data_IF_084459166262
#
_entry.id   IF_084459166262
#
_cell.length_a   1.000
_cell.length_b   1.000
_cell.length_c   1.000
_cell.angle_alpha   90.00
_cell.angle_beta   90.00
_cell.angle_gamma   90.00
#
_symmetry.space_group_name_H-M   'P 1'
#
loop_
_entity.id
_entity.type
_entity.pdbx_description
1 polymer ?
#
# COMPACT_ATOMS: atom_id res chain seq x y z
N UNK A 1 16.64 -11.72 22.19
CA UNK A 1 15.16 -11.89 22.59
C UNK A 1 14.60 -12.83 22.49
N UNK A 2 13.61 -13.64 23.42
CA UNK A 2 13.38 -14.87 23.62
C UNK A 2 12.27 -15.13 22.76
N UNK A 3 11.17 -14.35 22.70
CA UNK A 3 10.14 -13.85 21.93
C UNK A 3 10.12 -12.49 21.08
N UNK A 4 9.93 -13.12 19.51
CA UNK A 4 9.83 -11.84 18.55
C UNK A 4 8.99 -12.38 17.59
N UNK A 5 8.73 -11.11 16.80
CA UNK A 5 8.51 -11.18 15.53
C UNK A 5 8.90 -10.65 14.40
N UNK A 6 9.01 -11.82 13.29
CA UNK A 6 10.18 -11.47 12.15
C UNK A 6 9.45 -10.97 11.45
N UNK A 7 9.61 -9.99 10.56
CA UNK A 7 9.17 -9.23 8.96
C UNK A 7 10.23 -9.58 8.23
N UNK A 8 10.07 -10.85 6.85
CA UNK A 8 10.73 -10.90 5.99
C UNK A 8 9.96 -10.14 4.66
N UNK A 9 10.34 -9.29 4.36
CA UNK A 9 9.58 -8.56 3.17
C UNK A 9 9.91 -8.72 2.06
N UNK A 10 8.95 -8.79 1.27
CA UNK A 10 9.11 -8.86 -0.39
C UNK A 10 10.24 -10.30 -0.46
N UNK A 11 9.99 -11.48 0.03
CA UNK A 11 10.75 -12.65 0.19
C UNK A 11 11.15 -13.03 -1.42
N UNK A 12 10.38 -12.88 -2.18
CA UNK A 12 11.15 -13.35 -3.63
C UNK A 12 11.53 -12.61 -4.58
N UNK A 13 12.58 -11.48 -4.04
CA UNK A 13 13.13 -10.91 -4.22
C UNK A 13 14.82 -11.19 -3.45
N UNK A 14 14.87 -12.33 -2.46
CA UNK A 14 16.20 -12.69 -1.82
C UNK A 14 16.60 -13.51 -3.04
N UNK A 15 18.00 -13.56 -2.32
CA UNK A 15 18.93 -14.72 -3.35
C UNK A 15 18.75 -16.10 -2.49
N UNK A 16 18.19 -17.36 -2.88
CA UNK A 16 18.01 -18.54 -2.94
C UNK A 16 18.43 -18.83 -1.48
N UNK A 17 20.10 -18.78 -1.46
CA UNK A 17 20.85 -19.30 -0.10
C UNK A 17 20.72 -17.95 1.06
N UNK A 18 20.08 -17.09 1.34
CA UNK A 18 19.57 -16.69 2.42
C UNK A 18 18.09 -17.31 2.45
N UNK A 19 17.24 -17.81 1.74
CA UNK A 19 16.20 -18.81 2.36
C UNK A 19 16.57 -19.63 2.86
N UNK A 20 17.21 -19.95 2.11
CA UNK A 20 17.84 -21.73 2.75
C UNK A 20 18.82 -21.65 4.15
N UNK A 21 19.07 -20.06 4.82
CA UNK A 21 19.11 -19.48 5.78
C UNK A 21 17.91 -20.41 6.76
N UNK A 22 16.71 -19.05 6.78
CA UNK A 22 15.73 -19.39 7.09
C UNK A 22 14.57 -20.75 7.04
N UNK A 23 15.50 -21.74 6.58
CA UNK A 23 14.58 -23.09 5.96
C UNK A 23 15.41 -23.81 7.76
N UNK A 24 16.07 -23.81 7.83
CA UNK A 24 17.09 -24.34 9.23
C UNK A 24 16.37 -23.28 9.92
N UNK A 25 16.20 -22.40 10.27
CA UNK A 25 14.73 -21.49 11.42
C UNK A 25 13.94 -22.72 11.56
N UNK A 26 12.56 -22.71 10.36
CA UNK A 26 11.64 -23.23 10.37
C UNK A 26 11.62 -25.06 10.68
N UNK A 27 12.77 -25.33 10.46
CA UNK A 27 12.70 -26.33 10.51
C UNK A 27 13.22 -27.18 12.01
N UNK A 28 14.56 -26.54 12.54
CA UNK A 28 14.92 -26.80 13.58
C UNK A 28 15.02 -26.22 14.50
N UNK A 29 13.97 -24.78 14.07
CA UNK A 29 13.84 -23.77 15.21
C UNK A 29 15.31 -22.95 15.67
N UNK A 30 16.18 -23.11 14.67
CA UNK A 30 17.65 -22.59 14.88
C UNK A 30 18.51 -21.92 14.03
N UNK A 31 18.65 -20.57 13.93
CA UNK A 31 19.88 -20.37 12.98
C UNK A 31 21.12 -19.91 12.98
N UNK A 32 22.23 -20.10 12.17
CA UNK A 32 23.55 -19.85 12.96
C UNK A 32 23.58 -18.81 12.54
N UNK A 33 24.28 -17.97 13.04
CA UNK A 33 24.92 -16.76 12.76
C UNK A 33 26.52 -16.33 12.09
N UNK A 34 26.86 -15.41 11.71
CA UNK A 34 28.11 -15.61 10.56
C UNK A 34 29.37 -15.92 11.16
N UNK A 35 29.33 -15.96 12.90
CA UNK A 35 30.23 -16.68 13.85
C UNK A 35 29.90 -18.08 13.87
N UNK A 36 28.94 -18.93 13.44
CA UNK A 36 28.27 -20.20 13.59
C UNK A 36 27.91 -20.31 15.03
N UNK A 37 27.08 -19.28 15.98
CA UNK A 37 26.63 -19.32 17.24
C UNK A 37 24.80 -19.36 16.85
N UNK A 38 24.67 -20.79 17.52
CA UNK A 38 23.44 -20.93 16.93
C UNK A 38 22.12 -20.29 17.93
N UNK A 39 21.71 -19.06 17.79
CA UNK A 39 20.19 -18.89 18.32
C UNK A 39 18.80 -19.13 17.66
N UNK A 40 18.58 -19.64 19.17
CA UNK A 40 17.42 -19.90 19.06
C UNK A 40 15.67 -19.24 18.89
N UNK A 41 15.67 -19.98 17.99
CA UNK A 41 14.11 -19.07 16.79
C UNK A 41 12.99 -19.80 17.32
N UNK A 42 12.72 -20.92 18.46
CA UNK A 42 11.73 -21.74 18.67
C UNK A 42 10.26 -20.63 19.03
N UNK A 43 10.70 -19.44 19.60
CA UNK A 43 9.70 -18.32 19.85
C UNK A 43 9.46 -17.68 19.29
N UNK A 44 10.02 -17.50 17.87
CA UNK A 44 9.88 -16.53 16.77
C UNK A 44 8.72 -16.43 16.28
N UNK A 45 7.55 -15.51 15.64
CA UNK A 45 6.67 -15.43 14.92
C UNK A 45 7.41 -15.32 13.72
N UNK A 46 7.36 -15.91 12.55
CA UNK A 46 7.89 -15.13 11.07
C UNK A 46 6.45 -14.79 10.28
N UNK A 47 6.90 -13.75 9.69
CA UNK A 47 5.70 -13.19 9.08
C UNK A 47 6.69 -12.70 7.64
N UNK A 48 6.16 -13.30 6.59
CA UNK A 48 6.50 -13.54 5.62
C UNK A 48 5.85 -12.37 3.99
N UNK A 49 6.04 -11.72 3.53
CA UNK A 49 5.32 -11.17 2.30
C UNK A 49 5.86 -11.02 1.20
N UNK A 50 4.80 -11.35 0.49
CA UNK A 50 5.59 -12.08 -1.48
C UNK A 50 4.46 -11.17 -2.60
N UNK A 51 4.79 -10.89 -3.47
CA UNK A 51 4.09 -10.55 -4.70
C UNK A 51 3.68 -11.74 -5.38
N UNK A 52 4.21 -13.15 -5.01
CA UNK A 52 3.94 -14.21 -5.54
C UNK A 52 2.78 -14.96 -6.17
N UNK A 53 2.16 -15.15 -7.04
CA UNK A 53 0.95 -15.30 -7.65
C UNK A 53 -0.19 -14.32 -7.52
N UNK A 54 0.38 -12.69 -7.59
CA UNK A 54 -0.63 -11.59 -7.73
C UNK A 54 -1.73 -11.37 -8.82
N UNK A 55 -0.89 -12.32 -9.74
CA UNK A 55 -2.06 -12.42 -11.55
C UNK A 55 -3.22 -13.01 -11.00
N UNK A 56 -3.00 -14.78 -10.56
CA UNK A 56 -4.04 -15.63 -9.82
C UNK A 56 -4.35 -15.13 -8.84
N UNK A 57 -4.06 -13.87 -8.07
CA UNK A 57 -5.37 -13.66 -6.97
C UNK A 57 -6.26 -12.60 -7.71
N UNK A 58 -5.61 -11.85 -8.57
CA UNK A 58 -6.56 -11.04 -9.36
C UNK A 58 -7.17 -11.78 -10.05
N UNK A 59 -7.00 -12.65 -10.88
CA UNK A 59 -7.92 -13.17 -11.74
C UNK A 59 -9.21 -14.25 -10.70
N UNK A 60 -8.56 -14.82 -9.58
CA UNK A 60 -10.06 -15.18 -8.85
C UNK A 60 -10.39 -14.76 -7.65
N UNK A 61 -10.49 -13.12 -7.66
CA UNK A 61 -10.80 -12.60 -6.53
C UNK A 61 -12.30 -12.65 -6.70
N UNK A 62 -13.16 -12.51 -7.01
CA UNK A 62 -14.51 -13.07 -7.29
C UNK A 62 -14.90 -14.84 -6.81
N UNK A 63 -14.23 -15.47 -7.12
CA UNK A 63 -14.22 -16.81 -6.98
C UNK A 63 -13.29 -17.42 -5.41
N UNK A 64 -13.11 -16.69 -4.40
CA UNK A 64 -12.02 -17.68 -3.15
C UNK A 64 -11.69 -18.75 -3.12
N UNK A 65 -13.06 -19.95 -3.17
CA UNK A 65 -13.08 -20.73 -2.72
C UNK A 65 -11.56 -21.86 -3.89
N UNK A 66 -11.42 -21.42 -5.18
CA UNK A 66 -10.92 -21.94 -6.45
C UNK A 66 -9.34 -21.02 -5.99
N UNK A 67 -9.15 -20.45 -5.32
CA UNK A 67 -8.18 -19.09 -5.18
C UNK A 67 -6.83 -19.81 -4.99
N UNK A 68 -6.75 -21.12 -3.46
CA UNK A 68 -6.22 -21.75 -2.43
C UNK A 68 -5.39 -22.66 -4.02
N UNK A 69 -5.98 -23.47 -4.52
CA UNK A 69 -5.95 -24.48 -5.36
C UNK A 69 -5.08 -23.79 -6.39
N UNK A 70 -5.40 -22.86 -7.53
CA UNK A 70 -5.04 -22.00 -8.10
C UNK A 70 -3.29 -21.65 -8.19
N UNK A 71 -3.10 -20.67 -6.09
CA UNK A 71 -2.30 -19.94 -5.99
C UNK A 71 -0.81 -21.43 -5.95
N UNK A 72 -1.57 -22.23 -5.21
CA UNK A 72 -0.18 -23.39 -4.36
C UNK A 72 0.65 -23.64 -5.65
N UNK A 73 0.62 -24.04 -7.02
CA UNK A 73 1.41 -24.27 -7.84
C UNK A 73 2.20 -23.21 -8.05
N UNK A 74 1.83 -21.72 -7.82
CA UNK A 74 3.13 -20.90 -8.21
C UNK A 74 3.55 -21.05 -6.47
N UNK A 75 3.27 -21.07 -5.75
CA UNK A 75 3.88 -20.79 -4.22
C UNK A 75 5.36 -22.05 -4.68
N UNK A 76 4.70 -23.04 -4.49
CA UNK A 76 5.32 -24.33 -4.85
C UNK A 76 6.81 -24.45 -5.32
N UNK A 77 6.73 -23.44 -6.69
CA UNK A 77 7.28 -23.72 -7.84
C UNK A 77 8.52 -22.21 -6.59
N UNK A 78 8.20 -22.00 -5.93
CA UNK A 78 9.12 -21.00 -5.29
C UNK A 78 9.78 -21.54 -3.91
N UNK A 79 8.78 -21.66 -2.64
CA UNK A 79 9.08 -22.12 -1.81
C UNK A 79 9.43 -23.73 -1.80
N UNK A 80 10.37 -24.41 -0.66
CA UNK A 80 10.37 -26.26 -0.72
C UNK A 80 9.01 -26.68 -0.05
N UNK A 81 8.30 -27.67 -1.17
CA UNK A 81 7.12 -28.57 -0.40
C UNK A 81 7.14 -28.48 1.69
N UNK A 82 8.33 -28.98 1.96
CA UNK A 82 8.39 -28.99 3.70
C UNK A 82 8.32 -27.53 4.54
N UNK A 83 8.53 -26.75 3.36
CA UNK A 83 7.98 -25.28 3.87
C UNK A 83 6.76 -24.94 3.63
N UNK A 84 6.22 -24.54 2.40
CA UNK A 84 4.93 -24.54 2.35
C UNK A 84 3.76 -25.49 3.28
N UNK A 85 4.45 -26.52 3.31
CA UNK A 85 3.13 -27.10 4.62
C UNK A 85 3.48 -26.73 5.97
N UNK A 86 3.83 -26.08 6.09
CA UNK A 86 4.22 -25.18 7.69
C UNK A 86 4.13 -24.11 7.59
N UNK A 87 3.51 -23.32 6.39
CA UNK A 87 3.36 -22.00 6.09
C UNK A 87 1.48 -21.86 5.91
N UNK A 88 1.25 -21.01 6.91
CA UNK A 88 -0.56 -20.41 6.74
C UNK A 88 -0.22 -19.22 5.54
N UNK A 89 -0.88 -19.65 4.64
CA UNK A 89 -1.01 -18.79 3.09
C UNK A 89 -1.78 -18.06 3.09
N UNK A 90 -1.76 -16.28 3.44
CA UNK A 90 -3.16 -15.53 3.66
C UNK A 90 -3.10 -14.43 2.51
N UNK A 91 -3.53 -15.01 1.22
CA UNK A 91 -4.07 -14.01 0.35
C UNK A 91 -4.54 -12.79 0.19
N UNK A 92 -3.70 -11.58 0.10
CA UNK A 92 -4.50 -10.64 -0.03
C UNK A 92 -5.32 -10.22 -1.03
N UNK A 93 -6.64 -9.92 -1.33
CA UNK A 93 -7.64 -9.47 -2.65
C UNK A 93 -7.20 -7.96 -2.95
N UNK A 94 -7.27 -7.52 -4.35
CA UNK A 94 -7.46 -6.48 -4.79
C UNK A 94 -8.28 -5.51 -3.81
N UNK A 95 -8.16 -4.29 -3.79
CA UNK A 95 -9.59 -3.48 -2.95
C UNK A 95 -10.60 -3.27 -3.76
N UNK A 96 -11.08 -3.10 -3.37
CA UNK A 96 -13.00 -3.21 -4.27
C UNK A 96 -13.07 -1.61 -4.19
N UNK A 97 -13.72 -0.99 -5.33
CA UNK A 97 -13.81 0.04 -5.55
C UNK A 97 -14.76 1.15 -4.55
N UNK A 98 -15.32 0.55 -3.48
CA UNK A 98 -16.15 0.66 -2.01
C UNK A 98 -14.96 1.30 -1.12
N UNK A 99 -14.33 0.53 -1.03
CA UNK A 99 -13.05 0.49 -0.26
C UNK A 99 -11.82 1.65 -0.51
N UNK A 100 -11.75 1.21 -1.83
CA UNK A 100 -10.92 2.73 -2.75
C UNK A 100 -11.35 3.84 -2.28
N UNK A 101 -12.78 4.28 -2.53
CA UNK A 101 -13.30 5.56 -2.43
C UNK A 101 -13.75 5.81 -0.85
N UNK A 102 -13.47 5.28 -0.15
CA UNK A 102 -13.44 5.34 1.41
C UNK A 102 -11.71 5.79 1.81
N UNK A 103 -11.12 5.48 1.05
CA UNK A 103 -9.35 5.38 1.72
C UNK A 103 -9.02 6.83 0.71
N UNK A 104 -9.27 6.80 -0.28
CA UNK A 104 -9.50 8.59 -1.14
C UNK A 104 -10.27 9.49 -0.38
N UNK A 105 -11.43 9.52 0.40
CA UNK A 105 -12.04 10.27 0.87
C UNK A 105 -11.48 10.56 2.40
N UNK A 106 -10.87 9.97 3.03
CA UNK A 106 -10.35 9.83 3.87
C UNK A 106 -8.91 10.69 3.95
N UNK A 107 -8.16 10.28 3.07
CA UNK A 107 -6.78 11.32 2.38
C UNK A 107 -6.85 12.73 1.89
N UNK A 108 -8.28 12.67 1.45
CA UNK A 108 -8.77 13.74 1.14
C UNK A 108 -9.36 14.77 2.06
N UNK A 109 -9.98 14.30 3.15
CA UNK A 109 -10.92 14.98 4.36
C UNK A 109 -9.77 15.25 5.26
N UNK A 110 -8.35 14.38 5.61
CA UNK A 110 -7.11 15.11 6.42
C UNK A 110 -6.53 16.10 5.69
N UNK A 111 -6.41 16.04 3.96
CA UNK A 111 -5.69 17.13 3.20
C UNK A 111 -6.27 18.42 3.56
N UNK A 112 -7.85 18.01 3.34
CA UNK A 112 -8.74 19.77 3.83
C UNK A 112 -8.66 20.14 4.92
N UNK A 113 -8.32 19.11 6.12
CA UNK A 113 -8.25 19.67 7.49
C UNK A 113 -6.71 20.18 7.49
N UNK A 114 -5.80 19.98 6.81
CA UNK A 114 -4.22 20.54 7.03
C UNK A 114 -4.29 21.62 6.32
N UNK A 115 -5.31 22.38 5.33
CA UNK A 115 -5.26 23.08 4.73
C UNK A 115 -5.97 24.28 5.49
N UNK A 116 -7.25 23.89 6.35
CA UNK A 116 -8.00 24.79 7.09
C UNK A 116 -7.33 25.05 8.39
N UNK A 117 -6.60 24.35 8.76
CA UNK A 117 -5.66 24.30 10.34
C UNK A 117 -4.48 25.42 10.06
N UNK A 118 -3.68 25.30 8.39
CA UNK A 118 -2.69 25.88 8.34
C UNK A 118 -3.33 27.55 8.22
N UNK A 119 -4.42 27.57 7.20
CA UNK A 119 -4.71 28.99 6.13
C UNK A 119 -5.97 29.58 7.11
N UNK A 120 -6.66 28.76 7.39
CA UNK A 120 -7.85 29.20 8.72
C UNK A 120 -8.71 29.40 7.89
N UNK A 121 -9.52 28.85 6.10
CA UNK A 121 -9.73 29.20 5.55
C UNK A 121 -10.45 27.78 5.50
N UNK A 122 -12.19 27.88 4.66
CA UNK A 122 -13.05 26.35 4.35
C UNK A 122 -12.42 25.83 3.57
N UNK A 123 -12.52 24.41 3.10
CA UNK A 123 -12.08 24.01 2.24
C UNK A 123 -12.92 23.37 2.01
N UNK A 124 -13.99 23.04 0.76
CA UNK A 124 -14.55 22.13 -0.19
C UNK A 124 -14.08 21.10 -1.06
N UNK A 125 -14.51 20.10 -1.59
CA UNK A 125 -14.15 18.69 -1.93
C UNK A 125 -15.51 19.04 -3.14
N UNK A 126 -15.08 18.95 -4.44
CA UNK A 126 -15.84 19.43 -5.09
C UNK A 126 -16.06 17.85 -5.92
N UNK A 127 -17.33 17.81 -6.22
CA UNK A 127 -17.92 16.27 -7.04
C UNK A 127 -17.03 15.54 -8.21
N UNK A 128 -17.34 14.42 -7.87
CA UNK A 128 -16.53 13.60 -8.98
C UNK A 128 -14.63 13.69 -8.80
N UNK A 129 -14.33 14.50 -7.74
CA UNK A 129 -12.67 14.38 -7.31
C UNK A 129 -12.21 12.81 -7.07
N UNK A 130 -13.08 12.14 -6.14
CA UNK A 130 -12.78 11.00 -5.78
C UNK A 130 -12.91 10.14 -6.76
N UNK A 131 -14.19 10.10 -7.41
CA UNK A 131 -13.72 9.05 -8.70
C UNK A 131 -12.91 9.10 -9.62
N UNK A 132 -12.14 10.80 -10.11
CA UNK A 132 -11.05 10.57 -10.76
C UNK A 132 -10.29 10.39 -10.23
N UNK A 133 -9.36 10.47 -9.04
CA UNK A 133 -8.75 10.21 -8.27
C UNK A 133 -8.46 8.28 -8.21
N UNK A 134 -9.53 7.60 -7.85
CA UNK A 134 -9.49 6.41 -8.13
C UNK A 134 -9.08 5.91 -9.49
N UNK A 135 -9.82 6.56 -10.33
CA UNK A 135 -10.11 6.19 -11.67
C UNK A 135 -8.66 6.10 -11.97
N UNK A 136 -7.71 6.40 -11.74
CA UNK A 136 -6.69 6.84 -12.21
C UNK A 136 -5.17 6.09 -11.09
N UNK A 137 -5.83 5.42 -10.08
CA UNK A 137 -5.21 4.46 -9.16
C UNK A 137 -5.28 3.20 -9.76
N UNK A 138 -6.48 2.84 -10.01
CA UNK A 138 -6.92 1.81 -9.88
C UNK A 138 -6.44 1.26 -11.81
N UNK A 139 -5.75 2.47 -12.08
CA UNK A 139 -4.98 1.97 -13.73
C UNK A 139 -3.27 1.93 -13.22
N UNK A 140 -3.09 1.98 -12.33
CA UNK A 140 -1.76 1.42 -11.81
C UNK A 140 -1.86 0.11 -10.94
N UNK A 141 -0.80 -0.60 -11.60
CA UNK A 141 -0.58 -1.76 -10.99
C UNK A 141 -0.27 -1.65 -8.90
N UNK A 142 0.60 -0.44 -8.71
CA UNK A 142 0.41 0.14 -7.81
C UNK A 142 -1.03 0.24 -6.66
N UNK A 143 -2.03 0.34 -7.36
CA UNK A 143 -3.06 0.40 -6.24
C UNK A 143 -3.22 1.70 -5.50
N UNK A 144 -3.48 1.31 -4.12
CA UNK A 144 -3.60 2.22 -3.24
C UNK A 144 -2.04 2.97 -2.74
N UNK A 145 -1.44 2.50 -3.18
CA UNK A 145 0.41 3.76 -2.76
C UNK A 145 0.20 4.85 -3.84
N UNK A 146 -0.23 4.43 -4.81
CA UNK A 146 -0.38 5.32 -5.78
C UNK A 146 -0.91 6.85 -5.81
N UNK A 147 -2.57 6.86 -4.47
CA UNK A 147 -3.66 7.45 -4.28
C UNK A 147 -2.17 8.45 -3.77
N UNK A 148 -1.01 8.68 -2.83
CA UNK A 148 -0.35 9.57 -2.30
C UNK A 148 0.07 10.44 -3.42
N UNK A 149 0.97 9.54 -4.11
CA UNK A 149 1.86 10.11 -5.42
C UNK A 149 0.59 11.11 -6.03
N UNK A 150 -1.03 10.65 -6.42
CA UNK A 150 -1.45 11.39 -7.52
C UNK A 150 -2.11 12.70 -6.59
N UNK A 151 -2.27 12.38 -5.42
CA UNK A 151 -2.82 14.10 -4.15
C UNK A 151 -1.46 14.13 -3.98
N UNK A 152 -0.96 14.19 -4.04
CA UNK A 152 0.81 15.22 -3.51
C UNK A 152 1.19 15.59 -4.80
N UNK A 153 1.63 14.85 -6.35
CA UNK A 153 1.97 15.35 -7.65
C UNK A 153 1.43 15.96 -8.34
N UNK A 154 -0.02 15.76 -8.20
CA UNK A 154 -1.52 15.99 -9.48
C UNK A 154 -2.48 16.91 -8.64
N UNK A 155 -2.95 17.06 -7.38
CA UNK A 155 -3.88 17.84 -6.80
C UNK A 155 -3.43 18.59 -6.32
N UNK A 156 -2.12 18.74 -5.13
CA UNK A 156 -1.70 19.39 -4.37
C UNK A 156 -0.68 21.17 -5.18
N UNK A 157 0.09 20.97 -6.39
CA UNK A 157 0.86 21.81 -7.34
C UNK A 157 -0.45 23.07 -7.35
N UNK A 158 -1.31 22.99 -8.08
CA UNK A 158 -2.37 23.97 -8.66
C UNK A 158 -2.68 24.22 -7.26
N UNK A 159 -2.99 24.12 -6.16
CA UNK A 159 -4.14 24.46 -4.84
C UNK A 159 -2.57 25.24 -4.47
N UNK A 160 -1.39 24.83 -3.82
CA UNK A 160 -0.28 25.16 -3.67
C UNK A 160 -0.01 26.47 -4.29
N UNK A 161 0.28 26.55 -5.86
CA UNK A 161 0.35 27.63 -6.40
C UNK A 161 -0.67 28.77 -6.07
N UNK A 162 -1.99 28.59 -6.28
CA UNK A 162 -3.03 29.27 -6.09
C UNK A 162 -2.63 29.96 -4.90
N UNK A 163 -2.69 29.52 -3.77
CA UNK A 163 -2.61 29.78 -2.02
C UNK A 163 -1.40 30.98 -2.65
N UNK A 164 -0.30 30.49 -2.86
CA UNK A 164 1.08 31.20 -3.55
C UNK A 164 0.72 32.72 -3.53
N UNK A 165 -0.11 32.66 -5.25
CA UNK A 165 -0.57 33.61 -5.74
C UNK A 165 -0.91 34.81 -4.76
N UNK A 166 -2.07 34.45 -3.87
CA UNK A 166 -3.06 34.91 -3.17
C UNK A 166 -2.34 35.90 -1.72
N UNK A 167 -1.15 34.47 -1.14
CA UNK A 167 -0.35 35.42 -0.44
C UNK A 167 0.59 36.26 -0.76
N UNK A 168 1.51 36.20 -1.54
CA UNK A 168 1.97 37.54 -2.22
C UNK A 168 0.98 38.61 -2.37
N UNK A 169 0.06 38.31 -2.90
CA UNK A 169 -0.37 39.47 -3.36
C UNK A 169 -1.46 40.08 -2.15
N UNK A 170 -0.76 39.40 -0.70
CA UNK A 170 -1.43 39.97 0.56
C UNK A 170 -2.92 39.74 0.76
N UNK A 171 -3.68 39.03 0.29
CA UNK A 171 -5.03 39.08 -0.08
C UNK A 171 -5.68 37.78 0.88
N UNK A 172 -6.51 38.18 1.33
CA UNK A 172 -6.87 37.05 2.68
C UNK A 172 -7.80 35.54 1.84
N UNK A 173 -7.31 34.49 2.66
CA UNK A 173 -7.79 33.48 1.79
C UNK A 173 -8.95 33.15 2.72
N UNK A 174 -10.04 33.02 2.01
CA UNK A 174 -11.45 32.18 2.25
C UNK A 174 -12.21 31.32 2.22
N UNK A 175 -11.67 30.43 1.15
CA UNK A 175 -12.26 29.24 0.89
C UNK A 175 -11.17 28.97 -0.47
N UNK A 176 -10.74 27.19 -0.19
CA UNK A 176 -10.29 26.34 -0.96
C UNK A 176 -10.87 25.59 -1.69
N UNK A 177 -11.19 24.99 -2.87
CA UNK A 177 -11.90 24.09 -3.59
C UNK A 177 -11.20 23.51 -4.51
N UNK A 178 -11.29 22.14 -3.94
CA UNK A 178 -10.44 21.02 -4.45
C UNK A 178 -11.38 20.33 -5.68
N UNK A 179 -11.04 20.32 -7.12
CA UNK A 179 -11.96 19.50 -7.90
C UNK A 179 -10.95 18.58 -9.08
N UNK A 180 -12.04 18.82 -10.22
CA UNK A 180 -11.28 18.10 -11.36
C UNK A 180 -12.17 18.85 -12.76
N UNK A 181 -11.63 19.30 -13.68
CA UNK A 181 -12.13 19.86 -14.65
C UNK A 181 -11.20 18.95 -15.67
N UNK A 182 -12.00 18.94 -16.78
CA UNK A 182 -11.63 18.33 -17.86
C UNK A 182 -10.20 17.35 -17.63
N UNK A 183 -10.62 16.27 -16.95
CA UNK A 183 -9.36 15.37 -16.27
C UNK A 183 -8.22 15.97 -15.76
N UNK A 184 -8.40 16.77 -14.83
CA UNK A 184 -7.02 18.05 -14.78
C UNK A 184 -8.08 18.32 -13.03
N UNK A 185 -6.77 17.98 -12.11
CA UNK A 185 -7.24 18.17 -10.70
C UNK A 185 -7.09 20.07 -10.93
N UNK A 186 -8.05 20.67 -10.27
CA UNK A 186 -8.08 21.79 -9.87
C UNK A 186 -8.07 22.30 -8.48
N UNK A 187 -7.35 23.55 -8.28
CA UNK A 187 -7.26 24.00 -7.09
C UNK A 187 -7.96 25.74 -6.65
N UNK A 188 -8.92 26.04 -6.72
CA UNK A 188 -9.42 27.20 -6.83
C UNK A 188 -9.34 27.78 -5.51
N UNK A 189 -8.64 29.55 -5.07
CA UNK A 189 -8.63 29.73 -4.15
C UNK A 189 -9.39 31.18 -4.26
N UNK A 190 -10.68 31.39 -3.20
CA UNK A 190 -11.23 32.60 -3.20
C UNK A 190 -11.22 33.39 -1.63
#
# INVERSE_FOLDING_TARGET
>A
KPYSVVLLDEVEKAHPEVLNLFYQAFDKGELADGEGRLIDCKNVVFFLTSNLGYQTIVNHAESPASLDEALYPELASFFKPALLARMEVVPYLPLGEETLNRIVGDKLQRLADQIKARYHTEVELQDGLIDAIRSRATRSENGARMLESIIEGELLPPVSLALLEKLAARESVTKVMLGVEDARFTGMVV
#
